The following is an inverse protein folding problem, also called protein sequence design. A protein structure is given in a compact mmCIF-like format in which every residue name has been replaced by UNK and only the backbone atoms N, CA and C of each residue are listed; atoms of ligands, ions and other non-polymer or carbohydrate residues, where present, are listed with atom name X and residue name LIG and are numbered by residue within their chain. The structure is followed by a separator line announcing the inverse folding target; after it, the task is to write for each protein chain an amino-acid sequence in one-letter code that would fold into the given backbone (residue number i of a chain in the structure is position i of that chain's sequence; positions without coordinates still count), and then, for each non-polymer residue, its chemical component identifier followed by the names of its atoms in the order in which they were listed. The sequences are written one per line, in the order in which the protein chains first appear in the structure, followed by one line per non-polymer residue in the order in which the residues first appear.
data_IF_184030354262
#
_entry.id   IF_184030354262
#
_cell.length_a   1.000
_cell.length_b   1.000
_cell.length_c   1.000
_cell.angle_alpha   90.00
_cell.angle_beta   90.00
_cell.angle_gamma   90.00
#
_symmetry.space_group_name_H-M   'P 1'
#
loop_
_entity.id
_entity.type
_entity.pdbx_description
1 polymer ?
#
# COMPACT_ATOMS: atom_id res chain seq x y z
N UNK A 1 65.70 -12.88 16.65
CA UNK A 1 65.96 -10.93 16.32
C UNK A 1 64.85 -10.27 17.08
N UNK A 2 65.15 -9.64 17.92
CA UNK A 2 64.98 -8.22 18.42
C UNK A 2 62.75 -8.06 18.72
N UNK A 3 62.20 -8.27 19.48
CA UNK A 3 62.06 -7.49 21.04
C UNK A 3 60.59 -6.81 20.83
N UNK A 4 59.55 -6.21 20.99
CA UNK A 4 58.88 -5.80 22.25
C UNK A 4 59.45 -4.37 22.11
N UNK A 5 58.45 -3.54 21.89
CA UNK A 5 58.42 -2.19 23.15
C UNK A 5 58.18 -0.97 22.11
N UNK A 6 57.12 -0.28 22.72
CA UNK A 6 56.89 1.19 22.28
C UNK A 6 55.34 1.44 23.01
N UNK A 7 55.07 1.19 24.05
CA UNK A 7 55.38 2.76 24.89
C UNK A 7 54.14 3.68 24.90
N UNK A 8 53.05 3.87 25.18
CA UNK A 8 52.80 4.62 26.75
C UNK A 8 52.84 6.26 26.29
N UNK A 9 52.08 6.94 25.77
CA UNK A 9 52.17 8.29 26.35
C UNK A 9 50.32 8.91 26.44
N UNK A 10 49.46 8.64 27.38
CA UNK A 10 49.04 9.90 27.91
C UNK A 10 48.58 9.63 29.53
N UNK A 11 49.52 10.70 30.33
CA UNK A 11 49.18 9.87 31.66
C UNK A 11 48.41 11.58 31.95
N UNK A 12 47.22 11.09 33.03
CA UNK A 12 47.10 11.91 34.03
C UNK A 12 46.85 14.01 33.86
N UNK A 13 45.79 14.25 34.07
CA UNK A 13 46.16 15.73 35.16
C UNK A 13 44.75 15.24 35.76
N UNK A 14 45.41 15.88 36.86
CA UNK A 14 44.79 15.75 38.34
C UNK A 14 43.81 16.80 37.95
N UNK A 15 41.94 17.03 38.84
CA UNK A 15 41.82 16.66 40.29
C UNK A 15 41.78 18.24 41.07
N UNK A 16 40.85 18.63 41.19
CA UNK A 16 40.29 18.83 42.53
C UNK A 16 40.52 20.70 42.18
N UNK A 17 39.23 21.36 42.47
CA UNK A 17 39.08 22.64 43.04
C UNK A 17 37.38 22.67 43.91
N UNK A 18 37.74 22.55 44.76
CA UNK A 18 35.81 22.43 45.42
C UNK A 18 35.50 23.90 45.74
N UNK A 19 34.32 24.00 46.24
CA UNK A 19 33.25 24.91 47.35
C UNK A 19 32.93 26.33 47.25
N UNK A 20 31.97 26.06 47.26
CA UNK A 20 30.95 27.50 47.56
C UNK A 20 30.45 28.61 47.07
N UNK A 21 28.85 28.57 46.81
CA UNK A 21 28.57 29.77 46.97
C UNK A 21 26.75 29.69 47.85
N UNK A 22 26.91 29.86 48.81
CA UNK A 22 25.47 29.59 49.42
C UNK A 22 24.21 30.97 49.25
N UNK A 23 23.11 30.40 49.60
CA UNK A 23 21.66 31.10 49.99
C UNK A 23 21.71 32.65 50.42
N UNK A 24 20.71 33.22 49.86
CA UNK A 24 20.22 34.24 49.91
C UNK A 24 18.72 34.27 49.38
N UNK A 25 17.36 33.97 49.65
CA UNK A 25 16.84 34.25 50.76
C UNK A 25 15.91 35.32 49.99
N UNK A 26 14.30 35.37 50.99
CA UNK A 26 13.01 36.00 51.17
C UNK A 26 12.02 36.10 49.79
N UNK A 27 11.12 36.17 50.04
CA UNK A 27 9.61 35.89 50.71
C UNK A 27 9.06 37.31 50.30
N UNK A 28 7.84 37.05 50.07
CA UNK A 28 6.79 37.77 49.77
C UNK A 28 5.50 37.55 49.83
N UNK A 29 4.42 37.18 50.80
CA UNK A 29 3.34 37.01 50.81
C UNK A 29 2.88 37.71 51.72
N UNK A 30 1.71 38.05 51.72
CA UNK A 30 0.65 38.72 53.16
C UNK A 30 -0.58 39.05 51.69
N UNK A 31 -1.89 38.73 51.85
CA UNK A 31 -3.02 38.61 52.50
C UNK A 31 -3.52 40.08 52.78
N UNK A 32 -4.89 39.65 52.58
CA UNK A 32 -5.89 40.24 53.71
C UNK A 32 -7.39 40.55 52.60
N UNK A 33 -8.31 39.65 53.59
CA UNK A 33 -9.90 39.16 53.03
C UNK A 33 -10.74 40.64 53.82
N UNK A 34 -12.00 40.42 52.78
CA UNK A 34 -13.22 40.82 53.46
C UNK A 34 -13.97 42.30 53.28
N UNK A 35 -15.70 41.62 53.02
CA UNK A 35 -16.72 42.38 53.17
C UNK A 35 -16.85 44.13 52.58
N UNK A 36 -17.79 44.09 51.61
CA UNK A 36 -19.29 44.39 52.02
C UNK A 36 -19.68 45.26 50.68
N UNK A 37 -20.51 45.28 49.50
CA UNK A 37 -21.79 45.67 49.20
C UNK A 37 -21.82 47.37 49.18
N UNK A 38 -21.69 47.34 47.71
CA UNK A 38 -22.73 48.44 47.13
C UNK A 38 -23.06 48.00 45.64
N UNK A 39 -24.04 47.98 45.05
CA UNK A 39 -24.62 47.86 43.71
C UNK A 39 -24.66 49.30 42.87
N UNK A 40 -24.16 49.26 41.64
CA UNK A 40 -25.00 49.83 40.61
C UNK A 40 -24.66 49.72 39.62
N UNK A 41 -25.25 49.14 38.28
CA UNK A 41 -24.91 48.14 36.90
C UNK A 41 -24.74 49.63 36.24
N UNK A 42 -23.54 49.26 34.98
CA UNK A 42 -23.71 49.53 34.07
C UNK A 42 -24.02 48.34 33.03
N UNK A 43 -25.21 48.06 32.03
CA UNK A 43 -25.29 47.88 30.70
C UNK A 43 -24.68 47.25 30.13
N UNK A 44 -24.92 45.67 29.75
CA UNK A 44 -24.69 44.61 28.97
C UNK A 44 -24.63 45.29 27.93
N UNK A 45 -23.29 45.40 27.54
CA UNK A 45 -22.88 44.99 26.03
C UNK A 45 -22.34 43.49 25.81
N UNK A 46 -23.76 42.98 25.08
CA UNK A 46 -23.38 41.44 24.75
C UNK A 46 -22.46 41.11 23.93
N UNK A 47 -21.77 41.11 24.32
CA UNK A 47 -20.20 40.45 23.98
C UNK A 47 -20.59 39.21 22.47
N UNK A 48 -21.17 39.24 21.36
CA UNK A 48 -21.44 38.11 20.37
C UNK A 48 -20.19 37.67 20.31
N UNK A 49 -20.18 36.21 20.97
CA UNK A 49 -19.35 35.75 20.26
C UNK A 49 -18.46 35.34 18.78
N UNK A 50 -17.40 35.30 18.66
CA UNK A 50 -16.72 35.20 17.13
C UNK A 50 -17.59 34.10 16.38
N UNK A 51 -17.62 33.82 15.33
CA UNK A 51 -18.53 32.73 14.57
C UNK A 51 -17.24 31.67 14.72
N UNK A 52 -17.74 30.22 14.82
CA UNK A 52 -17.16 29.45 14.79
C UNK A 52 -15.52 29.46 13.95
N UNK A 53 -14.84 28.95 14.45
CA UNK A 53 -13.90 28.16 14.08
C UNK A 53 -14.18 26.78 14.04
N UNK A 54 -13.87 26.37 12.54
CA UNK A 54 -14.38 25.28 12.00
C UNK A 54 -14.26 23.66 12.87
N UNK A 55 -15.51 23.27 13.09
CA UNK A 55 -15.45 22.04 14.33
C UNK A 55 -14.66 21.31 13.66
N UNK A 56 -13.52 20.35 14.46
CA UNK A 56 -12.56 19.42 13.97
C UNK A 56 -13.49 18.57 13.84
N UNK A 57 -14.16 18.04 12.90
CA UNK A 57 -15.18 16.66 12.45
C UNK A 57 -14.01 15.24 13.35
N UNK A 58 -14.54 14.81 14.44
CA UNK A 58 -14.30 14.03 15.06
C UNK A 58 -14.39 12.74 14.77
N UNK A 59 -13.31 12.38 13.48
CA UNK A 59 -13.49 11.09 12.48
C UNK A 59 -13.87 9.88 13.45
N UNK A 60 -14.99 9.22 13.67
CA UNK A 60 -15.26 8.18 13.88
C UNK A 60 -13.47 7.14 13.70
N UNK A 61 -13.11 6.52 15.06
CA UNK A 61 -11.83 5.65 14.60
C UNK A 61 -12.71 4.38 13.90
N UNK A 62 -11.78 3.75 12.82
CA UNK A 62 -11.88 2.81 12.51
C UNK A 62 -11.42 1.56 12.78
N UNK A 63 -11.98 0.66 13.40
CA UNK A 63 -11.68 -0.59 14.04
C UNK A 63 -10.66 -1.43 12.81
N UNK A 64 -9.29 -1.33 12.12
CA UNK A 64 -8.52 -1.76 11.05
C UNK A 64 -8.42 -3.01 11.70
N UNK A 65 -8.67 -3.96 10.55
CA UNK A 65 -8.11 -5.45 10.50
C UNK A 65 -6.73 -5.45 10.70
N UNK A 66 -6.12 -6.01 11.01
CA UNK A 66 -4.67 -5.79 11.12
C UNK A 66 -3.84 -7.61 11.13
N UNK A 67 -2.83 -7.81 11.23
CA UNK A 67 -2.24 -9.24 11.15
C UNK A 67 -2.90 -10.38 10.80
N UNK A 68 -3.14 -11.49 11.30
CA UNK A 68 -4.31 -12.78 10.77
C UNK A 68 -5.92 -12.07 10.48
N UNK A 69 -5.89 -11.34 10.75
CA UNK A 69 -7.54 -10.75 10.15
C UNK A 69 -7.71 -10.04 9.27
N UNK A 70 -6.85 -9.13 8.92
CA UNK A 70 -6.22 -8.78 7.85
C UNK A 70 -6.09 -9.94 6.63
N UNK A 71 -5.06 -10.39 6.74
CA UNK A 71 -4.86 -11.59 5.62
C UNK A 71 -5.98 -12.28 5.80
N UNK A 72 -6.92 -12.54 6.49
CA UNK A 72 -8.43 -13.23 5.94
C UNK A 72 -9.22 -12.40 5.17
N UNK A 73 -9.31 -11.61 6.08
CA UNK A 73 -10.50 -10.28 4.47
C UNK A 73 -9.83 -10.47 3.51
N UNK A 74 -8.61 -10.33 3.19
CA UNK A 74 -7.83 -9.98 1.76
C UNK A 74 -8.04 -11.26 1.34
N UNK A 75 -8.31 -12.75 1.45
CA UNK A 75 -9.15 -13.37 0.85
C UNK A 75 -10.59 -13.87 0.69
N UNK A 76 -11.57 -12.52 1.07
CA UNK A 76 -12.60 -13.01 1.43
C UNK A 76 -13.24 -12.42 0.06
N UNK A 77 -13.87 -12.80 -0.54
CA UNK A 77 -14.51 -12.43 -1.85
C UNK A 77 -15.32 -10.90 -1.53
N UNK A 78 -15.31 -10.22 -2.44
CA UNK A 78 -15.88 -8.83 -2.21
C UNK A 78 -16.07 -8.07 -4.08
N UNK A 79 -17.51 -7.51 -3.97
CA UNK A 79 -18.03 -7.08 -4.80
C UNK A 79 -17.54 -5.34 -4.77
N UNK A 80 -17.44 -4.98 -5.99
CA UNK A 80 -17.88 -3.30 -6.29
C UNK A 80 -18.44 -2.79 -7.61
N UNK A 81 -19.12 -1.78 -7.97
CA UNK A 81 -19.74 -1.36 -9.16
C UNK A 81 -19.09 0.46 -8.68
N UNK A 82 -17.87 0.60 -9.39
CA UNK A 82 -18.15 2.32 -9.70
C UNK A 82 -18.15 2.30 -11.41
N UNK A 83 -18.81 3.76 -10.90
CA UNK A 83 -19.19 4.15 -12.71
C UNK A 83 -19.14 6.01 -12.18
N UNK A 84 -17.71 6.53 -13.10
CA UNK A 84 -17.35 7.53 -12.71
C UNK A 84 -16.87 8.37 -11.56
N UNK A 85 -16.71 7.24 -10.25
CA UNK A 85 -16.12 7.12 -9.21
C UNK A 85 -15.12 8.21 -8.71
N UNK A 86 -14.88 9.25 -8.15
CA UNK A 86 -13.59 9.18 -7.84
C UNK A 86 -12.24 8.21 -7.30
N UNK A 87 -11.40 8.32 -7.77
CA UNK A 87 -10.35 6.78 -7.10
C UNK A 87 -10.32 7.36 -5.58
N UNK A 88 -9.93 7.84 -5.10
CA UNK A 88 -9.67 8.25 -3.40
C UNK A 88 -11.02 7.59 -3.20
N UNK A 89 -12.41 8.28 -3.58
CA UNK A 89 -13.83 8.19 -3.05
C UNK A 89 -14.04 6.30 -3.07
N UNK A 90 -13.64 6.36 -3.99
CA UNK A 90 -13.86 4.97 -4.04
C UNK A 90 -12.69 3.70 -2.97
N UNK A 91 -11.49 4.15 -3.29
CA UNK A 91 -10.58 3.23 -2.47
C UNK A 91 -11.15 3.50 -0.68
N UNK A 92 -11.19 4.76 -0.30
CA UNK A 92 -11.54 4.86 0.94
C UNK A 92 -12.77 4.39 1.37
N UNK A 93 -13.97 4.37 0.81
CA UNK A 93 -15.62 3.60 0.68
C UNK A 93 -14.97 2.10 1.06
N UNK A 94 -14.16 1.72 0.20
CA UNK A 94 -14.03 0.65 0.18
C UNK A 94 -13.02 0.11 1.19
N UNK A 95 -12.00 0.36 1.84
CA UNK A 95 -11.21 0.73 2.62
C UNK A 95 -12.32 0.80 4.38
N UNK A 96 -13.05 1.59 4.32
CA UNK A 96 -13.74 1.43 5.80
C UNK A 96 -14.62 0.42 6.07
N UNK A 97 -15.57 0.03 4.68
CA UNK A 97 -16.53 -1.18 4.76
C UNK A 97 -15.85 -2.28 5.28
N UNK A 98 -14.44 -2.49 4.30
CA UNK A 98 -13.91 -3.66 4.65
C UNK A 98 -13.00 -3.97 5.82
N UNK A 99 -12.63 -2.72 6.39
CA UNK A 99 -11.98 -1.97 7.30
C UNK A 99 -10.31 -2.85 7.23
N UNK A 100 -10.10 -2.48 6.14
CA UNK A 100 -8.76 -2.38 5.79
C UNK A 100 -8.03 -1.55 5.60
N UNK A 101 -6.73 -1.27 5.96
CA UNK A 101 -6.87 0.59 5.37
C UNK A 101 -5.35 0.23 4.83
N UNK A 102 -6.21 1.78 3.60
CA UNK A 102 -5.57 1.75 2.14
C UNK A 102 -4.94 3.12 2.57
N UNK A 103 -3.80 3.31 1.69
CA UNK A 103 -2.88 4.75 1.72
C UNK A 103 -2.87 4.60 -0.08
N UNK A 104 -3.13 5.37 -0.79
CA UNK A 104 -3.04 6.26 -1.69
C UNK A 104 -1.83 7.06 -1.80
N UNK A 105 -0.86 6.52 -2.36
CA UNK A 105 0.31 7.60 -2.82
C UNK A 105 0.21 8.92 -3.27
N UNK A 106 0.65 9.51 -2.91
CA UNK A 106 1.03 11.36 -3.41
C UNK A 106 0.89 11.78 -5.04
N UNK A 107 1.57 10.57 -5.58
CA UNK A 107 1.42 10.95 -6.83
C UNK A 107 0.84 10.55 -7.40
N UNK A 108 -0.48 9.50 -7.24
CA UNK A 108 -1.23 9.30 -7.91
C UNK A 108 -2.98 10.64 -8.07
N UNK A 109 -3.60 10.51 -8.89
CA UNK A 109 -4.10 11.83 -8.98
C UNK A 109 -5.46 11.34 -8.43
N UNK A 110 -6.03 11.37 -7.19
CA UNK A 110 -7.34 10.96 -6.34
C UNK A 110 -8.42 11.36 -6.94
N UNK A 111 -8.81 12.25 -7.65
CA UNK A 111 -10.22 12.78 -8.19
C UNK A 111 -10.18 12.47 -9.57
N UNK A 112 -9.10 11.39 -10.18
CA UNK A 112 -9.46 11.07 -11.19
C UNK A 112 -10.57 10.17 -11.69
N UNK A 113 -11.72 9.77 -12.33
CA UNK A 113 -12.97 8.80 -12.35
C UNK A 113 -11.89 7.62 -12.48
N UNK A 114 -13.69 7.09 -12.79
CA UNK A 114 -12.91 5.52 -12.77
C UNK A 114 -14.00 4.72 -13.32
N UNK A 115 -14.13 4.08 -13.50
CA UNK A 115 -14.89 2.62 -13.98
C UNK A 115 -14.73 1.59 -13.41
N UNK A 116 -15.01 1.31 -12.73
CA UNK A 116 -14.52 -0.30 -11.82
C UNK A 116 -15.61 -1.08 -11.88
N UNK A 117 -15.49 -2.48 -12.37
CA UNK A 117 -16.35 -3.09 -11.72
C UNK A 117 -15.56 -4.80 -11.26
N UNK A 118 -15.44 -4.99 -9.88
CA UNK A 118 -15.24 -6.39 -9.56
C UNK A 118 -16.16 -7.19 -8.81
N UNK A 119 -15.97 -8.45 -9.54
CA UNK A 119 -16.99 -9.45 -8.40
C UNK A 119 -16.72 -10.91 -8.80
N UNK A 120 -17.05 -11.29 -7.47
CA UNK A 120 -16.47 -12.70 -7.07
C UNK A 120 -15.40 -12.69 -6.76
N UNK A 121 -14.43 -11.45 -6.83
CA UNK A 121 -12.47 -11.39 -6.68
C UNK A 121 -12.57 -11.54 -5.36
N UNK A 122 -11.23 -12.57 -4.52
CA UNK A 122 -10.93 -11.86 -3.38
C UNK A 122 -10.34 -10.20 -2.95
N UNK A 123 -10.66 -9.80 -1.98
CA UNK A 123 -10.51 -8.25 -1.93
C UNK A 123 -9.02 -8.23 -2.21
N UNK A 124 -7.91 -9.18 -1.80
CA UNK A 124 -6.61 -8.27 -2.48
C UNK A 124 -6.89 -8.48 -4.38
N UNK A 125 -7.40 -9.30 -4.89
CA UNK A 125 -7.54 -9.51 -6.06
C UNK A 125 -8.31 -8.56 -6.88
N UNK A 126 -9.29 -7.63 -6.15
CA UNK A 126 -10.10 -6.73 -6.66
C UNK A 126 -8.95 -5.54 -6.20
N UNK A 127 -8.52 -4.82 -5.00
CA UNK A 127 -7.49 -4.46 -5.24
C UNK A 127 -6.47 -4.67 -6.86
N UNK A 128 -5.93 -5.88 -6.90
CA UNK A 128 -5.12 -5.73 -7.50
C UNK A 128 -5.23 -5.51 -9.03
N UNK A 129 -6.39 -5.56 -9.30
CA UNK A 129 -7.24 -5.64 -10.81
C UNK A 129 -7.44 -4.11 -10.76
N UNK A 130 -7.63 -3.17 -10.06
CA UNK A 130 -8.46 -2.00 -10.05
C UNK A 130 -6.88 -1.24 -10.25
N UNK A 131 -5.61 -1.54 -9.67
CA UNK A 131 -4.26 -1.00 -9.14
C UNK A 131 -4.02 -1.32 -11.25
N UNK A 132 -4.20 -2.33 -11.40
CA UNK A 132 -3.33 -3.09 -12.83
C UNK A 132 -4.42 -1.83 -13.78
N UNK A 133 -5.13 -1.85 -13.64
CA UNK A 133 -6.64 -1.28 -14.92
C UNK A 133 -6.09 0.24 -14.96
N UNK A 134 -5.50 1.38 -13.50
CA UNK A 134 -5.12 2.54 -13.05
C UNK A 134 -3.53 2.44 -13.81
N UNK A 135 -2.59 1.63 -14.06
CA UNK A 135 -1.07 1.03 -14.10
C UNK A 135 -0.40 1.67 -12.91
N UNK A 136 -1.26 1.61 -12.03
CA UNK A 136 -0.63 1.58 -10.57
C UNK A 136 -0.49 0.01 -10.09
N UNK A 137 0.16 -0.19 -9.36
CA UNK A 137 0.93 -1.62 -8.19
C UNK A 137 -0.04 -1.32 -6.60
N UNK A 138 0.17 -2.86 -6.02
CA UNK A 138 -0.64 -2.97 -4.95
C UNK A 138 1.01 -3.01 -4.66
N UNK A 139 0.96 -2.83 -3.18
CA UNK A 139 2.42 -3.04 -2.06
C UNK A 139 1.30 -3.37 -0.62
N UNK A 140 2.40 -3.84 0.34
CA UNK A 140 1.86 -4.18 1.68
C UNK A 140 3.00 -3.14 2.21
N UNK A 141 2.71 -2.61 3.61
CA UNK A 141 3.14 -1.80 4.61
C UNK A 141 2.65 -2.51 6.10
N UNK A 142 3.03 -3.33 6.40
CA UNK A 142 2.48 -3.72 7.65
C UNK A 142 1.04 -4.05 7.80
N UNK A 143 0.20 -3.28 8.65
CA UNK A 143 -1.41 -3.91 8.35
C UNK A 143 -1.44 -2.64 7.18
N UNK A 144 -1.09 -1.82 6.61
CA UNK A 144 -1.37 -0.77 5.24
C UNK A 144 -1.57 -1.65 3.73
N UNK A 145 -2.95 -1.31 3.32
CA UNK A 145 -2.67 -1.70 1.90
C UNK A 145 -1.93 -0.33 1.06
N UNK A 146 -0.90 -0.72 0.38
CA UNK A 146 -0.19 1.44 -0.08
C UNK A 146 -0.73 1.12 -2.01
N UNK A 147 -1.26 1.79 -2.24
CA UNK A 147 -1.09 1.89 -3.83
C UNK A 147 -0.65 2.82 -4.77
N UNK A 148 0.15 2.62 -5.63
CA UNK A 148 0.87 4.12 -5.96
C UNK A 148 1.50 3.18 -7.20
N UNK A 149 2.71 3.63 -7.38
CA UNK A 149 3.82 3.52 -8.65
C UNK A 149 4.39 2.20 -8.87
N UNK A 150 4.41 1.81 -10.15
CA UNK A 150 4.87 0.36 -9.92
C UNK A 150 6.08 0.17 -9.17
N UNK A 151 6.99 0.84 -9.93
CA UNK A 151 8.25 1.28 -9.54
C UNK A 151 8.66 1.35 -8.25
N UNK A 152 7.80 1.70 -7.28
CA UNK A 152 7.41 1.95 -5.48
C UNK A 152 6.87 0.80 -5.04
N UNK A 153 5.46 0.89 -5.28
CA UNK A 153 5.05 -0.07 -4.29
C UNK A 153 5.18 -1.20 -5.03
N UNK A 154 5.65 -2.42 -5.63
CA UNK A 154 5.86 -3.50 -5.79
C UNK A 154 7.24 -3.88 -4.84
N UNK A 155 8.00 -3.11 -4.14
CA UNK A 155 9.56 -3.13 -3.45
C UNK A 155 8.99 -2.96 -2.09
N UNK A 156 7.65 -2.50 -1.23
CA UNK A 156 7.53 -1.73 -0.28
C UNK A 156 7.68 -2.90 0.65
N UNK A 157 7.34 -3.90 0.66
CA UNK A 157 6.98 -5.32 1.25
C UNK A 157 8.53 -5.67 1.79
N UNK A 158 9.19 -5.81 0.65
CA UNK A 158 10.64 -6.18 0.77
C UNK A 158 11.95 -5.18 1.77
N UNK A 159 11.28 -3.67 1.18
CA UNK A 159 12.14 -3.16 2.12
C UNK A 159 12.03 -3.04 3.70
N UNK A 160 10.15 -3.22 3.73
CA UNK A 160 10.01 -3.31 5.45
C UNK A 160 10.59 -4.50 6.20
N UNK A 161 10.52 -5.94 5.06
CA UNK A 161 11.55 -7.01 5.51
C UNK A 161 12.44 -6.70 6.29
N UNK A 162 13.68 -6.36 5.01
CA UNK A 162 14.94 -5.70 4.99
C UNK A 162 15.54 -4.51 6.38
N UNK A 163 14.37 -4.24 6.65
CA UNK A 163 14.56 -2.80 7.93
C UNK A 163 14.16 -3.51 9.12
N UNK A 164 13.44 -4.56 8.87
CA UNK A 164 12.51 -5.41 10.44
C UNK A 164 14.26 -6.36 10.47
N UNK A 165 14.66 -6.96 9.59
CA UNK A 165 15.52 -8.16 9.38
C UNK A 165 17.16 -7.61 10.34
N UNK A 166 17.13 -5.90 9.70
CA UNK A 166 18.32 -5.28 10.66
C UNK A 166 17.93 -4.37 11.83
N UNK A 167 17.13 -4.61 11.88
CA UNK A 167 16.52 -3.81 13.38
C UNK A 167 16.47 -5.27 14.41
N UNK A 168 16.19 -6.73 13.60
CA UNK A 168 15.98 -7.62 14.98
C UNK A 168 17.69 -8.18 15.04
N UNK A 169 18.85 -7.31 14.47
CA UNK A 169 20.36 -7.95 15.07
C UNK A 169 20.48 -6.63 15.70
N UNK A 170 19.79 -5.52 16.18
CA UNK A 170 20.11 -4.98 17.42
C UNK A 170 20.15 -5.30 18.71
N UNK A 171 20.52 -4.65 19.68
CA UNK A 171 20.10 -4.65 20.87
C UNK A 171 18.90 -4.72 21.40
N UNK A 172 18.04 -5.45 22.26
CA UNK A 172 17.03 -5.30 23.03
C UNK A 172 15.91 -4.10 22.98
N UNK A 173 17.02 -3.49 23.57
CA UNK A 173 16.10 -2.16 24.34
C UNK A 173 16.26 -1.19 22.84
N UNK A 174 17.12 -0.98 21.48
CA UNK A 174 16.78 -0.46 20.27
C UNK A 174 15.58 -1.16 19.72
N UNK A 175 15.82 -2.56 19.72
CA UNK A 175 14.61 -3.48 18.73
C UNK A 175 13.44 -2.75 19.29
N UNK A 176 13.22 -2.89 20.68
CA UNK A 176 11.99 -2.63 21.28
C UNK A 176 11.24 -0.82 20.92
N UNK A 177 12.04 -0.18 20.71
CA UNK A 177 12.28 1.28 20.53
C UNK A 177 11.21 1.23 18.83
N UNK A 178 11.80 0.75 17.71
CA UNK A 178 11.61 0.36 16.94
C UNK A 178 10.53 -0.46 16.11
N UNK A 179 10.54 -1.44 17.02
CA UNK A 179 9.30 -2.68 16.53
C UNK A 179 7.85 -2.01 17.56
N UNK A 180 8.17 -1.00 18.35
CA UNK A 180 6.85 -0.55 19.15
C UNK A 180 5.96 0.18 18.48
N UNK A 181 4.74 -0.64 18.47
CA UNK A 181 3.01 -0.05 17.35
C UNK A 181 2.28 1.09 18.09
N UNK A 182 2.28 2.48 17.54
CA UNK A 182 1.46 3.12 17.87
C UNK A 182 0.29 3.56 16.89
N UNK A 183 -0.80 4.11 16.85
CA UNK A 183 -2.09 4.29 16.22
C UNK A 183 -1.29 5.48 15.23
N UNK A 184 -1.54 5.71 14.25
CA UNK A 184 -1.40 6.83 13.39
C UNK A 184 -2.34 7.30 12.66
N UNK A 185 -1.93 8.97 12.75
CA UNK A 185 -3.20 9.98 12.52
C UNK A 185 -2.81 10.87 12.17
N UNK A 186 -3.13 12.12 11.29
CA UNK A 186 -2.35 13.01 11.33
C UNK A 186 -3.67 14.13 10.13
N UNK A 187 -4.35 15.18 10.72
CA UNK A 187 -5.19 15.96 10.12
C UNK A 187 -4.90 16.44 8.72
N UNK A 188 -5.78 17.21 8.26
CA UNK A 188 -5.97 17.67 7.13
C UNK A 188 -4.46 18.94 6.76
N UNK A 189 -3.79 18.71 5.63
CA UNK A 189 -2.79 19.89 5.76
C UNK A 189 -1.56 19.47 6.58
N UNK A 190 -1.66 18.34 6.73
CA UNK A 190 -0.09 17.42 7.64
C UNK A 190 1.21 17.80 6.55
N UNK A 191 2.26 18.14 7.10
CA UNK A 191 3.39 18.18 6.14
C UNK A 191 4.53 17.01 6.87
N UNK A 192 4.49 15.87 5.49
CA UNK A 192 5.45 14.83 5.55
C UNK A 192 6.91 14.77 6.37
N UNK A 193 7.49 16.22 6.55
CA UNK A 193 8.70 16.38 7.40
C UNK A 193 8.41 16.29 8.50
N UNK A 194 7.16 16.59 9.28
CA UNK A 194 6.94 16.94 10.55
C UNK A 194 5.95 15.56 11.20
N UNK A 195 5.54 14.61 10.03
CA UNK A 195 5.53 13.39 10.40
C UNK A 195 6.35 12.16 10.56
N UNK A 196 7.37 12.34 9.55
CA UNK A 196 8.83 11.76 9.87
C UNK A 196 9.59 12.10 11.18
N UNK A 197 9.04 13.46 11.92
CA UNK A 197 10.06 13.70 12.86
C UNK A 197 9.00 13.04 13.89
N UNK A 198 7.65 13.76 13.69
CA UNK A 198 7.28 12.37 14.89
C UNK A 198 7.33 11.10 15.09
N UNK A 199 7.32 10.43 13.80
CA UNK A 199 7.26 8.99 14.04
C UNK A 199 9.13 8.57 14.87
N UNK A 200 9.72 9.38 14.50
CA UNK A 200 11.45 9.28 14.12
C UNK A 200 11.66 9.54 15.78
N UNK A 201 10.64 10.68 16.63
CA UNK A 201 10.55 11.55 18.00
C UNK A 201 9.94 9.91 18.99
N UNK A 202 9.36 9.47 18.83
CA UNK A 202 8.12 7.75 19.16
C UNK A 202 9.31 7.36 19.40
N UNK A 203 10.23 6.73 18.88
CA UNK A 203 11.00 5.73 18.90
C UNK A 203 12.70 6.18 19.10
N UNK A 204 12.79 7.59 19.67
CA UNK A 204 14.21 7.97 19.67
C UNK A 204 15.12 7.96 18.71
N UNK A 205 14.74 8.23 17.82
CA UNK A 205 15.32 8.53 16.30
C UNK A 205 15.86 9.73 16.07
N UNK A 206 16.84 9.85 15.30
CA UNK A 206 17.23 11.26 14.67
C UNK A 206 17.30 11.14 13.43
N UNK A 207 16.84 11.55 12.44
CA UNK A 207 16.63 11.92 10.58
C UNK A 207 17.35 12.67 10.25
N UNK A 208 18.48 11.90 9.56
CA UNK A 208 19.80 12.95 9.00
C UNK A 208 18.91 13.64 7.70
N UNK A 209 19.47 14.91 7.08
CA UNK A 209 18.98 15.24 5.46
C UNK A 209 17.43 14.94 5.30
N UNK A 210 16.50 15.37 6.28
CA UNK A 210 15.12 15.84 6.39
C UNK A 210 14.59 16.27 4.92
N UNK A 211 15.68 17.37 4.60
CA UNK A 211 15.53 18.27 3.20
C UNK A 211 14.91 18.09 2.41
N UNK A 212 15.46 16.28 2.27
CA UNK A 212 15.74 15.75 0.88
C UNK A 212 14.01 15.47 0.33
N UNK A 213 13.07 15.27 1.73
CA UNK A 213 11.74 15.44 1.27
C UNK A 213 11.15 16.40 0.94
N UNK A 214 10.71 17.11 -0.24
CA UNK A 214 10.02 18.13 -0.56
C UNK A 214 9.07 18.69 0.21
N UNK A 215 9.11 19.77 0.54
CA UNK A 215 7.67 20.20 1.22
C UNK A 215 5.78 19.90 0.33
N UNK A 216 4.92 19.66 1.10
CA UNK A 216 4.24 18.80 0.54
C UNK A 216 2.48 18.80 1.90
N UNK A 217 1.40 19.20 1.44
CA UNK A 217 0.42 18.98 2.29
C UNK A 217 -0.46 17.85 1.85
N UNK A 218 -0.41 17.03 2.78
CA UNK A 218 -1.13 15.85 2.54
C UNK A 218 -2.82 15.66 3.31
N UNK A 219 -3.49 14.88 2.84
CA UNK A 219 -4.77 14.75 3.62
C UNK A 219 -4.91 14.11 4.24
N UNK A 220 -5.99 14.38 5.41
CA UNK A 220 -6.20 13.50 6.71
C UNK A 220 -6.16 12.04 6.69
N UNK A 221 -5.35 11.22 7.35
CA UNK A 221 -5.19 10.08 7.99
C UNK A 221 -5.88 9.62 9.10
N UNK A 222 -5.86 8.32 8.79
CA UNK A 222 -6.52 7.43 10.20
C UNK A 222 -5.44 5.73 9.39
N UNK A 223 -4.65 5.49 10.25
CA UNK A 223 -4.13 3.72 9.94
C UNK A 223 -4.26 3.31 11.61
N UNK A 224 -4.24 1.85 11.43
CA UNK A 224 -3.94 1.16 12.43
C UNK A 224 -2.88 1.58 12.94
N UNK A 225 -2.07 0.65 14.01
CA UNK A 225 -0.98 0.92 14.67
C UNK A 225 -0.11 0.01 14.13
N UNK A 226 1.04 1.26 13.24
CA UNK A 226 1.98 1.20 13.13
C UNK A 226 3.42 0.95 13.54
N UNK A 227 4.53 -0.01 13.79
CA UNK A 227 6.02 0.48 14.30
C UNK A 227 6.67 1.77 13.09
N UNK A 228 7.91 2.07 13.71
CA UNK A 228 8.66 3.45 13.16
C UNK A 228 9.14 2.57 11.64
N UNK A 229 9.77 1.52 11.47
CA UNK A 229 9.50 0.58 10.36
C UNK A 229 9.01 1.30 9.17
N UNK A 230 7.30 0.72 9.34
CA UNK A 230 6.31 0.95 8.77
C UNK A 230 5.70 2.12 8.53
N UNK A 231 6.09 3.26 9.38
CA UNK A 231 5.56 4.48 9.68
C UNK A 231 7.05 5.21 8.41
N UNK A 232 8.17 5.42 8.70
CA UNK A 232 8.84 5.93 7.58
C UNK A 232 8.96 5.15 6.48
N UNK A 233 9.05 4.11 6.01
CA UNK A 233 8.60 3.63 5.02
C UNK A 233 7.52 4.16 4.15
N UNK A 234 6.35 4.01 4.95
CA UNK A 234 5.07 4.41 4.05
C UNK A 234 4.85 6.18 3.49
N UNK A 235 5.28 6.99 4.65
CA UNK A 235 6.10 8.30 4.49
C UNK A 235 6.96 8.71 3.37
N UNK A 236 7.83 7.88 3.02
CA UNK A 236 8.92 8.07 2.57
C UNK A 236 8.99 7.45 0.72
N UNK A 237 7.82 6.35 1.06
CA UNK A 237 7.42 6.03 -0.87
C UNK A 237 6.95 7.01 -1.58
N UNK A 238 6.51 7.78 -0.93
CA UNK A 238 5.20 8.78 -1.60
C UNK A 238 6.53 9.71 -2.57
N UNK A 239 7.92 9.81 -1.92
CA UNK A 239 9.02 10.93 -2.62
C UNK A 239 9.83 9.38 -3.24
N UNK A 240 9.70 8.25 -3.57
CA UNK A 240 10.69 7.41 -4.23
C UNK A 240 11.61 7.46 -3.33
N UNK A 241 11.38 7.42 -1.79
CA UNK A 241 12.85 7.32 -1.09
C UNK A 241 12.23 6.17 -0.34
N UNK A 242 13.66 5.38 0.42
CA UNK A 242 13.51 4.21 1.62
C UNK A 242 14.65 5.37 2.35
N UNK A 243 14.92 4.35 3.56
CA UNK A 243 16.00 4.84 4.77
C UNK A 243 17.14 3.90 4.78
N UNK A 244 18.83 4.63 5.08
CA UNK A 244 18.81 3.18 6.08
C UNK A 244 19.26 3.84 7.50
N UNK A 245 19.27 2.13 8.11
CA UNK A 245 19.34 2.42 9.85
C UNK A 245 21.25 2.39 10.24
N UNK A 246 21.27 3.65 10.66
CA UNK A 246 22.69 3.28 11.79
C UNK A 246 23.14 2.16 12.27
N UNK A 247 24.60 1.84 12.80
CA UNK A 247 25.01 0.33 13.16
C UNK A 247 24.21 0.52 14.36
N UNK A 248 24.27 1.16 15.04
CA UNK A 248 23.22 1.74 16.61
C UNK A 248 21.73 1.71 16.83
N UNK A 249 21.53 1.93 15.67
CA UNK A 249 20.00 1.76 15.01
C UNK A 249 19.26 3.35 16.21
N UNK A 250 20.20 4.38 16.50
CA UNK A 250 19.88 5.44 16.60
C UNK A 250 19.29 6.57 15.68
N UNK A 251 19.78 6.53 14.47
CA UNK A 251 19.87 7.57 13.58
C UNK A 251 18.93 6.09 12.29
N UNK A 252 18.70 7.02 11.19
CA UNK A 252 18.26 7.47 10.07
C UNK A 252 18.75 7.96 8.70
N UNK A 253 18.68 7.65 7.51
CA UNK A 253 19.12 8.45 6.77
C UNK A 253 18.29 8.18 5.36
N UNK A 254 17.84 9.05 4.93
CA UNK A 254 16.62 8.97 3.57
C UNK A 254 17.85 8.65 2.58
N UNK A 255 17.48 8.12 1.51
CA UNK A 255 18.28 7.45 0.13
C UNK A 255 16.68 7.28 -1.06
N UNK A 256 17.14 7.17 -2.16
CA UNK A 256 16.37 6.50 -2.85
C UNK A 256 16.50 5.39 -2.79
N UNK A 257 15.07 4.92 -3.33
CA UNK A 257 14.74 3.41 -3.52
C UNK A 257 15.43 2.71 -4.68
N UNK A 258 16.54 1.85 -3.99
CA UNK A 258 17.37 0.86 -5.43
C UNK A 258 16.44 0.42 -6.11
N UNK A 259 16.47 0.89 -7.64
CA UNK A 259 16.04 0.14 -8.83
C UNK A 259 15.58 -1.41 -8.97
N UNK A 260 16.21 -2.35 -7.83
CA UNK A 260 16.36 -3.83 -7.74
C UNK A 260 16.95 -3.78 -5.98
N UNK A 261 15.43 -4.64 -5.25
CA UNK A 261 15.20 -5.03 -4.38
C UNK A 261 15.09 -7.12 -4.05
N UNK A 262 15.51 -7.66 -3.84
CA UNK A 262 15.38 -8.79 -2.93
C UNK A 262 16.14 -9.02 -1.97
N UNK A 263 15.34 -10.14 -1.29
CA UNK A 263 15.79 -10.69 0.28
C UNK A 263 16.16 -12.33 -0.30
N UNK A 264 17.64 -12.87 0.37
CA UNK A 264 18.05 -14.11 -0.02
C UNK A 264 17.56 -15.17 1.44
N UNK A 265 17.10 -15.95 1.08
CA UNK A 265 16.88 -17.26 2.18
C UNK A 265 16.59 -18.20 1.80
N UNK A 266 17.36 -19.70 3.04
CA UNK A 266 16.86 -20.83 2.94
C UNK A 266 16.11 -21.18 3.32
N UNK A 267 15.18 -22.26 2.80
CA UNK A 267 13.92 -22.79 3.84
C UNK A 267 14.47 -24.37 3.39
N UNK A 268 13.62 -24.99 4.89
CA UNK A 268 14.10 -26.38 5.12
C UNK A 268 12.92 -26.76 3.85
N UNK A 269 12.91 -27.70 2.85
CA UNK A 269 12.04 -28.39 2.04
C UNK A 269 12.03 -29.07 1.85
N UNK A 270 9.94 -29.44 2.26
CA UNK A 270 10.10 -30.76 2.56
C UNK A 270 8.80 -31.68 1.26
N UNK A 271 8.24 -30.32 0.55
CA UNK A 271 7.24 -31.24 -0.42
C UNK A 271 8.01 -31.59 -1.35
N UNK A 272 6.79 -31.99 -2.13
CA UNK A 272 7.74 -32.45 -3.91
C UNK A 272 8.09 -31.76 -4.83
N UNK A 273 9.35 -31.89 -4.82
CA UNK A 273 10.35 -30.68 -4.88
C UNK A 273 9.84 -30.52 -6.82
N UNK A 274 9.66 -31.33 -7.31
CA UNK A 274 9.42 -30.84 -9.35
C UNK A 274 8.26 -30.17 -9.36
N UNK A 275 7.48 -30.80 -8.79
CA UNK A 275 5.72 -29.88 -9.37
C UNK A 275 6.02 -28.48 -8.66
N UNK A 276 6.27 -28.51 -6.98
CA UNK A 276 5.61 -27.43 -6.37
C UNK A 276 6.53 -26.07 -6.65
N UNK A 277 7.55 -26.50 -6.93
CA UNK A 277 8.89 -25.85 -7.75
C UNK A 277 8.78 -25.12 -9.08
N UNK A 278 8.40 -26.17 -9.77
CA UNK A 278 7.91 -25.53 -11.32
C UNK A 278 6.49 -24.67 -11.26
N UNK A 279 5.97 -24.74 -10.33
CA UNK A 279 4.92 -23.35 -9.83
C UNK A 279 5.18 -22.08 -9.66
N UNK A 280 5.93 -22.35 -8.52
CA UNK A 280 6.35 -21.30 -8.36
C UNK A 280 7.50 -20.19 -9.28
N UNK A 281 8.18 -20.81 -10.15
CA UNK A 281 9.21 -20.42 -10.97
C UNK A 281 8.01 -19.87 -12.44
N UNK A 282 6.73 -20.52 -12.20
CA UNK A 282 6.00 -20.11 -13.29
C UNK A 282 5.23 -18.53 -12.43
N UNK A 283 5.10 -18.77 -10.99
CA UNK A 283 4.15 -17.47 -10.61
C UNK A 283 5.25 -16.36 -10.33
N UNK A 284 6.80 -16.99 -10.03
CA UNK A 284 7.65 -15.92 -9.87
C UNK A 284 8.56 -15.38 -10.71
N UNK A 285 8.76 -15.82 -11.81
CA UNK A 285 9.88 -15.64 -13.12
C UNK A 285 10.95 -15.17 -12.86
N UNK A 286 10.86 -13.86 -11.89
CA UNK A 286 11.93 -13.55 -11.98
C UNK A 286 12.68 -13.46 -10.50
N UNK A 287 11.89 -14.06 -9.58
CA UNK A 287 12.73 -15.10 -8.57
C UNK A 287 13.67 -16.14 -8.99
N UNK A 288 15.07 -15.95 -8.47
CA UNK A 288 15.91 -17.11 -7.96
C UNK A 288 15.33 -18.22 -7.33
N UNK A 289 15.67 -19.14 -7.74
CA UNK A 289 15.35 -20.24 -6.86
C UNK A 289 16.32 -21.61 -7.41
N UNK A 290 17.21 -21.85 -5.95
CA UNK A 290 18.14 -22.91 -6.14
C UNK A 290 18.00 -23.97 -4.91
N UNK A 291 17.82 -25.02 -5.05
CA UNK A 291 18.06 -26.83 -4.23
C UNK A 291 19.25 -27.00 -4.30
N UNK A 292 19.82 -26.82 -2.50
CA UNK A 292 20.77 -27.25 -2.09
C UNK A 292 20.60 -28.47 -0.86
N UNK A 293 20.45 -29.76 -1.33
CA UNK A 293 20.09 -30.82 -1.09
C UNK A 293 18.60 -30.50 -0.49
N UNK A 294 18.44 -30.42 0.77
CA UNK A 294 17.02 -30.46 1.35
C UNK A 294 17.06 -28.81 1.71
N UNK A 295 17.34 -28.20 1.08
CA UNK A 295 16.78 -26.72 1.38
C UNK A 295 17.14 -25.75 0.30
N UNK A 296 15.62 -24.78 -0.01
CA UNK A 296 15.58 -24.41 -1.30
C UNK A 296 15.84 -22.58 -0.62
N UNK A 297 16.46 -22.15 -1.77
CA UNK A 297 17.54 -21.12 -1.27
C UNK A 297 16.83 -20.27 -2.69
N UNK A 298 15.78 -18.82 -2.02
CA UNK A 298 14.94 -18.43 -2.66
C UNK A 298 15.74 -16.92 -2.19
N UNK A 299 15.97 -16.21 -3.81
CA UNK A 299 16.82 -14.71 -4.16
C UNK A 299 15.38 -14.28 -4.81
N UNK A 300 14.91 -13.24 -4.16
CA UNK A 300 13.48 -12.29 -4.46
C UNK A 300 12.66 -11.09 -4.13
N UNK A 301 11.64 -10.99 -4.19
CA UNK A 301 10.65 -10.34 -3.32
C UNK A 301 10.16 -10.78 -2.35
N UNK A 302 9.67 -10.13 -1.61
CA UNK A 302 9.25 -10.40 -0.53
C UNK A 302 7.94 -11.45 0.00
N UNK A 303 6.88 -11.03 -1.51
CA UNK A 303 5.84 -11.37 -1.68
C UNK A 303 5.66 -13.31 -2.06
N UNK A 304 6.84 -13.69 -2.56
CA UNK A 304 7.86 -14.76 -3.02
C UNK A 304 7.99 -15.57 -1.90
N UNK A 305 9.00 -14.88 -0.99
CA UNK A 305 9.06 -15.39 0.75
C UNK A 305 8.09 -15.78 1.22
N UNK A 306 6.80 -15.14 1.03
CA UNK A 306 5.39 -15.18 1.90
C UNK A 306 4.77 -16.34 1.42
N UNK A 307 4.78 -16.36 -0.05
CA UNK A 307 4.42 -17.32 -0.73
C UNK A 307 5.00 -19.20 -0.56
N UNK A 308 6.12 -19.00 -0.27
CA UNK A 308 7.15 -19.95 -0.28
C UNK A 308 6.47 -20.92 1.54
N UNK A 309 6.58 -19.57 2.48
CA UNK A 309 6.12 -20.23 3.62
C UNK A 309 4.74 -20.61 3.92
N UNK A 310 3.68 -20.44 3.52
CA UNK A 310 2.95 -19.91 3.33
C UNK A 310 2.44 -22.16 2.44
N UNK A 311 3.00 -22.44 1.62
CA UNK A 311 2.78 -23.79 1.21
C UNK A 311 3.82 -24.70 1.74
N UNK A 312 4.78 -24.36 2.49
CA UNK A 312 5.11 -25.01 3.74
C UNK A 312 4.58 -25.38 5.02
N UNK A 313 3.57 -24.15 5.48
CA UNK A 313 2.77 -24.43 6.32
C UNK A 313 1.36 -25.40 5.87
N UNK A 314 1.36 -25.75 4.74
CA UNK A 314 0.12 -26.96 3.92
C UNK A 314 -0.77 -25.67 3.69
N UNK A 315 -0.87 -24.46 3.59
CA UNK A 315 -1.95 -23.75 3.10
C UNK A 315 -2.24 -23.80 1.90
N UNK A 316 -3.25 -24.09 1.67
CA UNK A 316 -4.11 -24.14 0.13
C UNK A 316 -3.92 -22.38 -0.40
N UNK A 317 -2.70 -22.53 -0.99
CA UNK A 317 -2.71 -21.15 -1.97
C UNK A 317 -3.57 -20.97 -2.98
N UNK A 318 -4.81 -20.28 -3.37
CA UNK A 318 -4.97 -20.25 -4.34
C UNK A 318 -4.13 -19.02 -5.80
N UNK A 319 -3.79 -19.31 -6.76
CA UNK A 319 -2.63 -18.37 -6.98
C UNK A 319 -3.08 -17.11 -7.21
N UNK A 320 -2.09 -16.12 -7.24
CA UNK A 320 -2.31 -14.84 -7.99
C UNK A 320 -3.12 -15.27 -9.17
N UNK A 321 -3.93 -14.44 -9.43
CA UNK A 321 -4.63 -14.52 -10.46
C UNK A 321 -3.74 -13.57 -11.91
N UNK A 322 -2.58 -14.61 -12.42
CA UNK A 322 -2.03 -13.97 -13.27
C UNK A 322 -3.11 -13.08 -14.22
N UNK A 323 -3.09 -11.80 -14.34
CA UNK A 323 -4.32 -11.18 -14.90
C UNK A 323 -4.73 -11.79 -16.27
N UNK A 324 -6.17 -11.83 -16.12
CA UNK A 324 -6.41 -11.19 -17.40
C UNK A 324 -7.20 -9.87 -17.07
N UNK A 325 -7.54 -8.81 -17.56
CA UNK A 325 -8.92 -7.86 -17.47
C UNK A 325 -9.46 -8.54 -17.67
N UNK A 326 -10.67 -8.56 -16.62
CA UNK A 326 -12.20 -8.64 -16.57
C UNK A 326 -13.21 -7.21 -16.96
N UNK A 327 -12.78 -7.35 -18.24
CA UNK A 327 -13.54 -6.30 -19.02
C UNK A 327 -14.59 -6.40 -18.97
N UNK A 328 -15.90 -5.95 -18.17
CA UNK A 328 -17.08 -6.60 -18.08
C UNK A 328 -17.60 -5.26 -19.10
N UNK A 329 -18.27 -5.93 -20.38
CA UNK A 329 -19.28 -5.19 -21.00
C UNK A 329 -20.96 -5.17 -20.56
N UNK A 330 -21.42 -3.92 -20.66
CA UNK A 330 -22.73 -3.74 -21.01
C UNK A 330 -22.80 -2.90 -22.27
N UNK A 331 -24.08 -3.91 -22.76
CA UNK A 331 -24.26 -3.57 -24.23
C UNK A 331 -25.84 -4.07 -24.53
N UNK A 332 -26.70 -2.61 -25.03
CA UNK A 332 -27.68 -3.17 -25.77
C UNK A 332 -27.60 -3.10 -26.79
N UNK A 333 -27.71 -3.55 -27.72
CA UNK A 333 -27.65 -3.50 -29.39
C UNK A 333 -29.63 -3.68 -30.04
N UNK A 334 -30.02 -2.84 -30.56
CA UNK A 334 -30.85 -3.18 -30.92
C UNK A 334 -31.08 -3.01 -32.52
N UNK A 335 -30.86 -3.57 -33.52
CA UNK A 335 -31.24 -3.41 -35.35
C UNK A 335 -29.82 -3.36 -35.49
N UNK A 336 -29.13 -3.70 -35.14
CA UNK A 336 -27.27 -3.60 -35.96
C UNK A 336 -27.08 -5.18 -36.48
N UNK A 337 -25.81 -5.08 -37.99
CA UNK A 337 -25.45 -5.83 -37.88
C UNK A 337 -24.19 -7.10 -36.82
N UNK A 338 -24.34 -7.93 -36.63
CA UNK A 338 -23.15 -8.77 -35.99
C UNK A 338 -22.08 -8.24 -36.51
N UNK A 339 -21.38 -7.87 -37.82
CA UNK A 339 -20.04 -7.22 -38.14
C UNK A 339 -20.13 -5.76 -37.40
N UNK A 340 -21.00 -5.01 -37.55
CA UNK A 340 -21.05 -3.59 -37.01
C UNK A 340 -20.06 -3.59 -35.32
N UNK A 341 -21.68 -4.29 -34.72
CA UNK A 341 -20.56 -4.57 -33.49
C UNK A 341 -19.78 -5.64 -33.50
N UNK A 342 -19.17 -6.26 -33.93
CA UNK A 342 -17.71 -7.17 -33.52
C UNK A 342 -16.94 -6.07 -33.88
N UNK A 343 -17.14 -5.37 -34.89
CA UNK A 343 -16.02 -4.56 -35.25
C UNK A 343 -15.98 -3.45 -34.50
N UNK A 344 -17.38 -2.49 -33.41
CA UNK A 344 -16.64 -1.68 -32.84
C UNK A 344 -16.24 -2.67 -31.32
N UNK A 345 -16.76 -3.36 -30.93
CA UNK A 345 -15.76 -4.51 -29.93
C UNK A 345 -14.54 -4.51 -30.49
N UNK A 346 -13.80 -5.10 -31.56
CA UNK A 346 -12.51 -4.91 -31.73
C UNK A 346 -12.04 -3.57 -31.86
N UNK A 347 -12.46 -2.78 -32.21
CA UNK A 347 -11.94 -1.71 -32.34
C UNK A 347 -12.00 -0.76 -30.47
N UNK A 348 -12.54 -0.98 -30.06
CA UNK A 348 -12.82 -1.01 -28.74
C UNK A 348 -11.51 -1.30 -27.85
N UNK A 349 -11.19 -3.17 -28.51
CA UNK A 349 -10.34 -3.59 -27.74
C UNK A 349 -8.88 -3.56 -28.51
N UNK A 350 -8.69 -2.92 -29.16
CA UNK A 350 -7.66 -2.69 -30.40
C UNK A 350 -7.06 -3.63 -30.62
N UNK A 351 -8.44 -4.67 -31.27
CA UNK A 351 -8.21 -5.84 -32.19
C UNK A 351 -8.36 -5.75 -33.57
N UNK A 352 -7.58 -6.73 -34.46
CA UNK A 352 -7.97 -7.13 -35.67
C UNK A 352 -9.32 -7.77 -35.83
N UNK A 353 -9.94 -7.38 -36.78
CA UNK A 353 -11.40 -8.27 -37.18
C UNK A 353 -10.79 -9.35 -38.50
N UNK A 354 -11.22 -10.25 -37.90
CA UNK A 354 -10.64 -11.71 -39.03
C UNK A 354 -12.24 -12.41 -39.07
N UNK A 355 -12.58 -12.37 -40.43
CA UNK A 355 -13.87 -13.06 -40.64
C UNK A 355 -13.45 -13.96 -41.69
N UNK A 356 -14.06 -15.04 -41.12
CA UNK A 356 -13.84 -16.61 -42.30
C UNK A 356 -14.52 -15.93 -43.32
N UNK A 357 -13.88 -16.58 -44.59
CA UNK A 357 -14.90 -16.37 -45.94
C UNK A 357 -16.40 -17.15 -45.89
N UNK A 358 -15.69 -18.54 -44.77
CA UNK A 358 -17.15 -19.52 -44.46
C UNK A 358 -18.70 -18.28 -43.62
N UNK A 359 -18.05 -17.54 -43.18
CA UNK A 359 -19.02 -16.60 -42.45
C UNK A 359 -19.30 -15.15 -42.96
N UNK A 360 -19.32 -15.31 -44.19
CA UNK A 360 -19.26 -13.46 -44.80
C UNK A 360 -20.69 -13.49 -44.85
N UNK A 361 -21.79 -14.59 -44.82
CA UNK A 361 -23.72 -13.94 -45.31
C UNK A 361 -23.33 -13.78 -44.03
N UNK A 362 -23.79 -14.73 -42.70
CA UNK A 362 -24.10 -14.57 -41.38
C UNK A 362 -23.72 -13.90 -40.59
N UNK A 363 -22.95 -13.13 -41.18
CA UNK A 363 -22.11 -11.96 -40.19
C UNK A 363 -22.66 -10.70 -40.52
N UNK A 364 -23.52 -10.15 -41.17
CA UNK A 364 -23.91 -8.87 -42.13
C UNK A 364 -25.66 -9.25 -41.08
N UNK A 365 -26.07 -10.29 -41.30
CA UNK A 365 -27.43 -10.45 -40.02
C UNK A 365 -27.35 -9.89 -38.88
N UNK A 366 -28.59 -9.29 -39.08
CA UNK A 366 -29.01 -8.30 -37.71
C UNK A 366 -29.04 -8.60 -36.39
N UNK A 367 -28.73 -8.64 -35.25
CA UNK A 367 -28.39 -9.04 -34.24
C UNK A 367 -29.47 -7.77 -32.86
N UNK A 368 -30.08 -8.52 -31.71
CA UNK A 368 -31.26 -7.70 -31.03
C UNK A 368 -30.21 -8.92 -29.83
N UNK A 369 -30.17 -7.89 -29.08
CA UNK A 369 -29.35 -8.31 -27.77
C UNK A 369 -28.94 -7.23 -26.66
N UNK A 370 -29.59 -7.58 -25.14
CA UNK A 370 -28.87 -6.92 -23.87
C UNK A 370 -28.11 -7.64 -23.00
N UNK A 371 -26.85 -7.26 -22.34
CA UNK A 371 -26.28 -7.79 -21.74
C UNK A 371 -25.59 -7.31 -21.07
N UNK A 372 -26.17 -7.37 -20.05
CA UNK A 372 -25.73 -5.97 -18.44
C UNK A 372 -24.34 -7.04 -18.12
N UNK A 373 -23.49 -6.30 -17.91
CA UNK A 373 -22.22 -6.96 -17.19
C UNK A 373 -21.10 -8.12 -17.25
N UNK A 374 -21.46 -8.49 -18.71
CA UNK A 374 -20.86 -9.46 -19.02
C UNK A 374 -19.69 -10.13 -19.31
N UNK A 375 -18.84 -11.12 -19.62
CA UNK A 375 -17.37 -11.21 -19.77
C UNK A 375 -17.15 -11.27 -21.25
N UNK A 376 -16.01 -10.68 -21.58
CA UNK A 376 -15.78 -10.82 -23.34
C UNK A 376 -16.19 -12.14 -24.21
N UNK A 377 -15.92 -13.26 -23.61
CA UNK A 377 -16.57 -14.72 -23.98
C UNK A 377 -18.27 -14.44 -23.80
N UNK A 378 -18.76 -14.50 -23.46
CA UNK A 378 -20.38 -13.88 -23.12
C UNK A 378 -20.87 -12.84 -23.69
N UNK A 379 -20.45 -12.12 -23.99
CA UNK A 379 -20.61 -10.76 -24.74
C UNK A 379 -20.68 -11.23 -26.46
N UNK A 380 -19.63 -12.20 -26.55
CA UNK A 380 -19.02 -12.55 -27.99
C UNK A 380 -19.72 -13.80 -28.63
N UNK A 381 -20.23 -14.22 -27.39
CA UNK A 381 -21.25 -15.33 -27.34
C UNK A 381 -22.64 -15.12 -27.85
N UNK A 382 -23.14 -13.85 -27.03
CA UNK A 382 -24.17 -13.44 -27.04
C UNK A 382 -24.25 -12.42 -28.83
N UNK A 383 -23.75 -11.80 -28.98
CA UNK A 383 -23.60 -11.62 -30.72
C UNK A 383 -23.49 -12.46 -32.12
N UNK A 384 -22.82 -13.19 -31.04
CA UNK A 384 -22.78 -14.80 -32.42
C UNK A 384 -23.52 -15.82 -32.35
N UNK A 385 -23.98 -16.33 -31.03
CA UNK A 385 -24.74 -17.12 -31.33
C UNK A 385 -26.28 -17.15 -31.84
N UNK A 386 -26.98 -15.74 -32.15
CA UNK A 386 -28.37 -16.00 -32.70
C UNK A 386 -27.83 -15.87 -34.38
N UNK A 387 -26.90 -15.82 -35.12
CA UNK A 387 -26.64 -15.51 -36.20
C UNK A 387 -25.96 -16.96 -36.71
N UNK A 388 -25.66 -17.98 -35.11
CA UNK A 388 -24.99 -19.44 -36.12
C UNK A 388 -23.43 -18.98 -35.81
N UNK A 389 -23.22 -17.94 -35.48
CA UNK A 389 -21.27 -18.08 -35.51
C UNK A 389 -20.65 -17.98 -33.93
N UNK A 390 -19.53 -18.57 -33.96
CA UNK A 390 -18.34 -18.29 -32.76
C UNK A 390 -17.72 -17.23 -33.15
N UNK A 391 -16.82 -16.83 -32.14
CA UNK A 391 -15.90 -15.78 -32.22
C UNK A 391 -14.37 -15.79 -31.47
N UNK A 392 -13.43 -16.53 -31.19
CA UNK A 392 -12.49 -16.24 -30.23
C UNK A 392 -11.66 -14.76 -30.27
N UNK A 393 -11.11 -14.65 -29.38
CA UNK A 393 -10.62 -13.44 -28.79
C UNK A 393 -8.76 -13.98 -28.47
N UNK A 394 -7.43 -13.84 -29.34
CA UNK A 394 -6.47 -13.74 -29.13
C UNK A 394 -5.66 -11.91 -28.32
N UNK A 395 -4.64 -12.18 -28.61
CA UNK A 395 -4.18 -10.93 -27.78
C UNK A 395 -4.22 -9.97 -29.10
N UNK A 396 -3.66 -10.22 -29.99
CA UNK A 396 -3.92 -8.92 -31.49
C UNK A 396 -5.34 -9.26 -32.40
N UNK A 397 -6.22 -10.34 -32.45
CA UNK A 397 -6.84 -10.83 -33.80
C UNK A 397 -8.45 -11.25 -32.90
N UNK A 398 -9.52 -10.79 -32.86
CA UNK A 398 -10.91 -11.35 -33.17
C UNK A 398 -10.90 -12.18 -34.28
N UNK A 399 -11.06 -13.78 -34.16
CA UNK A 399 -11.53 -14.55 -35.45
C UNK A 399 -12.40 -14.81 -35.21
N UNK A 400 -13.55 -14.56 -36.41
CA UNK A 400 -15.20 -14.97 -36.30
C UNK A 400 -15.15 -16.32 -37.42
N UNK A 401 -15.76 -17.26 -37.17
CA UNK A 401 -16.41 -18.50 -37.88
C UNK A 401 -17.56 -19.31 -37.54
N UNK A 402 -18.27 -19.66 -38.82
CA UNK A 402 -19.73 -20.48 -38.44
C UNK A 402 -19.57 -21.06 -37.07
N UNK A 403 -20.61 -21.83 -36.52
CA UNK A 403 -20.68 -22.58 -35.59
C UNK A 403 -20.79 -23.56 -36.02
#
# INVERSE_FOLDING_TARGET
MLAKNCCRFWFKFRAATALKFRRVANSAALLVALLGAATLEPSRLTAQNPPDAPAETKAERVDWKVDAKLRQQLQLPADVVWREKPLRDGLMNLAIRQQVAVFLDRRVNPDQRVDFTGQNLSLAQLFAALAIQQELAVGQVGPVIYIGPPATAKKLATLVQLREEQVRRLPAAVQRRWLHREPVRWPMLAEPRELLKQAADSAGLRIEHLDRVPHDLWPATDLPPLNAIEQLTLILAGFGVTFEISADGAAVRPLAIPDEVSIRRGYAWTADPARSLARLREMFPDTKFAMQGSRLEVDGPWETHEHVERLLRGETVRAPVAGPTISRFTLTVRNQSARAVLQAVAAKLGLQLEIAPTAANQVNEMVNFAVDNVSLEDLLTAICKPVGLQAQATDTKLRVTPL
#
